data_IF_391987307188
#
_entry.id   IF_391987307188
#
_cell.length_a   1.000
_cell.length_b   1.000
_cell.length_c   1.000
_cell.angle_alpha   90.00
_cell.angle_beta   90.00
_cell.angle_gamma   90.00
#
_symmetry.space_group_name_H-M   'P 1'
#
loop_
_entity.id
_entity.type
_entity.pdbx_description
1 polymer ?
#
# COMPACT_ATOMS: atom_id res chain seq x y z
N UNK A 1 -2.65 8.94 19.51
CA UNK A 1 -4.31 8.44 19.79
C UNK A 1 -4.66 9.73 20.81
N UNK A 2 -4.52 10.04 21.24
CA UNK A 2 -5.47 11.01 22.32
C UNK A 2 -6.02 12.44 21.66
N UNK A 3 -4.97 12.36 21.02
CA UNK A 3 -5.58 13.74 20.05
C UNK A 3 -6.89 13.76 19.43
N UNK A 4 -6.68 12.96 18.15
CA UNK A 4 -8.34 12.53 17.57
C UNK A 4 -8.93 12.39 17.93
N UNK A 5 -9.58 11.30 19.22
CA UNK A 5 -10.46 10.65 20.05
C UNK A 5 -10.66 12.34 20.89
N UNK A 6 -9.63 13.10 21.54
CA UNK A 6 -10.43 14.40 22.05
C UNK A 6 -10.80 15.29 20.98
N UNK A 7 -10.75 15.49 19.73
CA UNK A 7 -11.66 16.22 18.95
C UNK A 7 -12.46 15.85 18.43
N UNK A 8 -12.79 14.56 18.23
CA UNK A 8 -14.17 14.00 18.16
C UNK A 8 -14.97 14.53 19.41
N UNK A 9 -15.01 13.91 20.34
CA UNK A 9 -15.25 14.39 22.12
C UNK A 9 -15.59 15.55 21.84
N UNK A 10 -14.96 16.96 21.45
CA UNK A 10 -15.23 17.96 21.14
C UNK A 10 -16.52 18.49 20.06
N UNK A 11 -16.65 17.85 19.45
CA UNK A 11 -18.17 17.96 18.26
C UNK A 11 -19.71 16.88 19.02
N UNK A 12 -19.21 16.91 20.34
CA UNK A 12 -20.50 16.04 20.88
C UNK A 12 -21.11 14.96 20.63
N UNK A 13 -20.57 14.08 20.02
CA UNK A 13 -19.83 12.94 19.76
C UNK A 13 -20.20 11.94 21.23
N UNK A 14 -20.91 11.08 21.30
CA UNK A 14 -20.91 9.89 22.13
C UNK A 14 -20.07 9.26 22.44
N UNK A 15 -19.08 8.97 23.31
CA UNK A 15 -18.02 8.42 23.87
C UNK A 15 -18.03 6.95 23.30
N UNK A 16 -18.95 6.38 23.68
CA UNK A 16 -19.17 4.78 22.19
C UNK A 16 -18.71 5.07 21.14
N UNK A 17 -19.17 5.66 20.79
CA UNK A 17 -19.34 6.07 19.36
C UNK A 17 -17.81 6.69 18.66
N UNK A 18 -17.42 7.54 19.74
CA UNK A 18 -15.78 7.90 19.36
C UNK A 18 -14.74 6.84 19.34
N UNK A 19 -15.29 5.81 20.46
CA UNK A 19 -14.37 4.76 21.21
C UNK A 19 -14.63 3.74 19.08
N UNK A 20 -16.07 3.35 18.91
CA UNK A 20 -15.66 2.62 17.71
C UNK A 20 -15.01 3.21 16.20
N UNK A 21 -15.25 4.47 16.42
CA UNK A 21 -14.33 5.29 15.09
C UNK A 21 -12.97 5.07 15.36
N UNK A 22 -12.30 5.07 16.51
CA UNK A 22 -10.74 4.78 16.67
C UNK A 22 -10.55 3.58 16.79
N UNK A 23 -10.96 2.78 17.39
CA UNK A 23 -11.17 1.42 16.43
C UNK A 23 -11.24 0.54 14.88
N UNK A 24 -12.02 1.32 14.61
CA UNK A 24 -12.25 1.29 12.92
C UNK A 24 -10.92 2.00 12.14
N UNK A 25 -10.91 2.89 12.87
CA UNK A 25 -9.42 3.72 12.17
C UNK A 25 -8.49 3.09 12.57
N UNK A 26 -7.93 2.66 13.63
CA UNK A 26 -6.24 1.98 13.68
C UNK A 26 -6.81 -0.04 13.33
N UNK A 27 -7.86 -0.34 12.53
CA UNK A 27 -7.90 -1.45 11.74
C UNK A 27 -7.26 -0.92 10.24
N UNK A 28 -7.91 0.07 9.69
CA UNK A 28 -7.86 0.77 8.89
C UNK A 28 -6.50 1.36 8.16
N UNK A 29 -5.51 1.92 9.60
CA UNK A 29 -4.59 2.36 9.24
C UNK A 29 -3.18 0.77 9.10
N UNK A 30 -3.87 0.00 9.84
CA UNK A 30 -3.50 -1.53 9.49
C UNK A 30 -3.14 -2.13 8.04
N UNK A 31 -4.77 -2.17 7.92
CA UNK A 31 -4.97 -2.39 6.51
C UNK A 31 -4.63 -1.74 5.35
N UNK A 32 -4.15 -1.09 5.55
CA UNK A 32 -3.51 0.55 4.43
C UNK A 32 -2.36 -0.66 3.42
N UNK A 33 -2.30 -1.31 2.37
CA UNK A 33 -1.62 -1.68 1.23
C UNK A 33 -0.56 -0.85 1.47
N UNK A 34 0.93 -1.19 1.60
CA UNK A 34 1.84 -0.35 1.06
C UNK A 34 1.96 -0.24 -0.37
N UNK A 35 2.55 1.23 -0.16
CA UNK A 35 2.43 2.49 -1.08
C UNK A 35 3.73 1.11 -2.17
N UNK A 36 2.99 0.49 -3.29
CA UNK A 36 3.74 0.20 -4.31
C UNK A 36 4.14 1.01 -5.24
N UNK A 37 5.09 0.66 -6.26
CA UNK A 37 4.93 1.23 -7.84
C UNK A 37 3.94 0.51 -8.47
N UNK A 38 3.34 1.31 -9.69
CA UNK A 38 2.80 0.88 -10.88
C UNK A 38 3.71 -0.30 -11.25
N UNK A 39 2.80 -1.27 -12.06
CA UNK A 39 3.60 -1.87 -12.97
C UNK A 39 4.34 -1.35 -13.94
N UNK A 40 3.47 -0.39 -14.50
CA UNK A 40 4.19 0.79 -15.51
C UNK A 40 5.32 1.58 -15.10
N UNK A 41 5.46 1.62 -13.77
CA UNK A 41 5.91 2.42 -13.31
C UNK A 41 7.60 1.73 -12.89
N UNK A 42 7.45 0.18 -12.52
CA UNK A 42 8.12 -0.72 -12.24
C UNK A 42 9.10 -1.22 -13.63
N UNK A 43 8.30 -1.33 -14.49
CA UNK A 43 8.64 -1.81 -16.03
C UNK A 43 9.14 -0.60 -16.77
N UNK A 44 8.86 0.96 -16.36
CA UNK A 44 9.43 1.76 -16.75
C UNK A 44 11.36 1.98 -15.93
N UNK A 45 10.88 1.61 -14.94
CA UNK A 45 12.29 1.60 -14.12
C UNK A 45 13.57 0.79 -14.26
N UNK A 46 13.13 -0.42 -14.41
CA UNK A 46 13.50 -1.59 -14.64
C UNK A 46 14.42 -1.28 -16.22
N UNK A 47 13.75 -0.90 -17.05
CA UNK A 47 14.12 -0.72 -18.86
C UNK A 47 15.28 0.41 -18.87
N UNK A 48 15.08 1.57 -17.53
CA UNK A 48 15.44 2.74 -17.25
C UNK A 48 16.90 2.54 -16.83
N UNK A 49 17.15 1.44 -16.07
CA UNK A 49 18.20 0.82 -15.37
C UNK A 49 18.37 1.63 -13.65
N UNK A 50 17.14 2.47 -13.55
CA UNK A 50 17.13 2.82 -12.15
C UNK A 50 17.03 1.95 -10.90
N UNK A 51 16.09 0.41 -11.47
CA UNK A 51 16.00 -0.59 -10.75
C UNK A 51 16.74 -2.11 -10.91
N UNK A 52 17.16 -2.87 -10.30
CA UNK A 52 17.41 -3.89 -10.32
C UNK A 52 16.44 -5.24 -10.79
N UNK A 53 16.76 -6.08 -11.79
CA UNK A 53 15.86 -6.87 -12.41
C UNK A 53 15.07 -7.84 -10.90
N UNK A 54 16.20 -8.10 -10.07
CA UNK A 54 15.66 -8.79 -9.12
C UNK A 54 14.61 -8.02 -8.15
N UNK A 55 14.88 -6.98 -8.40
CA UNK A 55 13.56 -5.45 -7.56
C UNK A 55 12.88 -5.33 -8.45
N UNK A 56 12.66 -5.31 -9.60
CA UNK A 56 11.39 -5.30 -10.08
C UNK A 56 10.71 -6.60 -9.78
N UNK A 57 11.07 -8.02 -10.12
CA UNK A 57 10.66 -8.85 -9.54
C UNK A 57 9.64 -9.31 -8.21
N UNK A 58 10.39 -8.83 -7.49
CA UNK A 58 9.92 -8.27 -6.02
C UNK A 58 8.76 -7.09 -6.09
N UNK A 59 8.72 -6.50 -6.83
CA UNK A 59 7.83 -4.98 -6.58
C UNK A 59 6.38 -5.75 -7.49
N UNK A 60 6.90 -6.42 -8.42
CA UNK A 60 5.93 -7.03 -8.84
C UNK A 60 5.05 -8.45 -8.30
N UNK A 61 5.91 -8.68 -7.73
CA UNK A 61 5.19 -10.21 -6.48
C UNK A 61 4.45 -9.41 -5.55
N UNK A 62 4.75 -8.08 -5.26
CA UNK A 62 4.14 -7.57 -3.84
C UNK A 62 2.56 -6.87 -4.40
N UNK A 63 2.77 -6.50 -5.46
CA UNK A 63 1.68 -5.52 -6.12
C UNK A 63 0.28 -6.84 -6.48
N UNK A 64 1.01 -7.92 -6.22
CA UNK A 64 -0.23 -9.30 -6.35
C UNK A 64 -0.05 -9.96 -7.74
N UNK A 65 0.94 -10.33 -8.34
CA UNK A 65 1.05 -10.69 -9.82
C UNK A 65 1.67 -12.22 -9.02
N UNK A 66 1.48 -13.02 -10.06
CA UNK A 66 1.94 -14.68 -9.50
C UNK A 66 3.19 -14.46 -10.27
N UNK A 67 3.67 -16.35 -10.07
CA UNK A 67 5.33 -16.24 -11.39
C UNK A 67 5.37 -15.97 -12.41
N UNK A 68 4.29 -16.31 -13.46
CA UNK A 68 3.98 -16.54 -14.53
C UNK A 68 4.02 -15.16 -14.71
N UNK A 69 2.83 -14.21 -14.61
CA UNK A 69 2.38 -13.20 -14.76
C UNK A 69 4.43 -12.01 -14.90
N UNK A 70 4.75 -12.33 -13.29
CA UNK A 70 6.73 -11.66 -13.15
C UNK A 70 7.34 -12.06 -14.80
N UNK A 71 7.20 -13.68 -15.20
CA UNK A 71 8.18 -13.71 -15.81
C UNK A 71 7.69 -13.41 -17.28
N UNK A 72 6.80 -13.21 -17.61
CA UNK A 72 6.07 -12.62 -18.65
C UNK A 72 6.68 -11.01 -18.56
N UNK A 73 5.88 -10.08 -17.86
CA UNK A 73 6.57 -8.77 -17.96
C UNK A 73 7.96 -8.80 -17.65
N UNK A 74 8.96 -9.15 -17.19
CA UNK A 74 10.13 -9.08 -17.56
C UNK A 74 10.75 -9.37 -18.86
N UNK A 75 10.21 -10.30 -19.48
CA UNK A 75 10.69 -10.82 -20.73
C UNK A 75 10.27 -9.74 -21.59
N UNK A 76 9.20 -9.30 -21.25
CA UNK A 76 8.49 -7.99 -22.11
C UNK A 76 9.51 -6.46 -22.26
N UNK A 77 10.34 -6.29 -21.20
CA UNK A 77 11.33 -4.85 -21.35
C UNK A 77 12.65 -5.50 -22.20
N UNK A 78 12.75 -6.59 -22.29
CA UNK A 78 13.83 -7.19 -23.32
C UNK A 78 13.64 -6.70 -24.60
#
# INVERSE_FOLDING_TARGET
DDKARSELLRLDLPAERVDVLMEQWYIDEKDKPPRYWTTAQVLSFVKAGLILPARAKQELFNVGYDPEHVDIYMRSIE
#
